data_IF_665589478555
#
_entry.id   IF_665589478555
#
_cell.length_a   1.000
_cell.length_b   1.000
_cell.length_c   1.000
_cell.angle_alpha   90.00
_cell.angle_beta   90.00
_cell.angle_gamma   90.00
#
_symmetry.space_group_name_H-M   'P 1'
#
loop_
_entity.id
_entity.type
_entity.pdbx_description
1 polymer ?
#
# COMPACT_ATOMS: atom_id res chain seq x y z
N UNK A 1 3.31 -27.76 1.47
CA UNK A 1 2.14 -26.66 2.34
C UNK A 1 1.08 -26.92 1.40
N UNK A 2 -0.12 -27.48 1.61
CA UNK A 2 -1.52 -26.64 1.19
C UNK A 2 -1.93 -25.70 1.82
N UNK A 3 -1.57 -25.09 0.97
CA UNK A 3 -2.36 -23.44 0.93
C UNK A 3 -3.83 -23.71 1.28
N UNK A 4 -4.55 -23.85 2.46
CA UNK A 4 -6.29 -24.07 2.39
C UNK A 4 -6.50 -22.69 1.14
N UNK A 5 -6.64 -22.92 0.17
CA UNK A 5 -7.44 -21.89 -0.73
C UNK A 5 -9.17 -22.19 -0.59
N UNK A 6 -9.80 -21.08 -1.07
CA UNK A 6 -11.26 -20.85 -0.63
C UNK A 6 -11.43 -19.91 -2.08
N UNK A 7 -12.43 -20.86 -2.65
CA UNK A 7 -13.24 -20.56 -4.00
C UNK A 7 -13.70 -18.92 -3.70
N UNK A 8 -13.40 -17.93 -4.14
CA UNK A 8 -14.42 -16.72 -4.53
C UNK A 8 -14.45 -16.24 -5.56
N UNK A 9 -15.50 -15.64 -5.70
CA UNK A 9 -16.19 -14.76 -7.07
C UNK A 9 -15.67 -13.07 -6.79
N UNK A 10 -15.14 -12.44 -8.04
CA UNK A 10 -14.83 -11.23 -7.57
C UNK A 10 -15.07 -10.57 -9.08
N UNK A 11 -15.68 -9.43 -9.05
CA UNK A 11 -16.03 -8.68 -10.14
C UNK A 11 -14.94 -7.59 -10.03
N UNK A 12 -14.35 -7.50 -11.35
CA UNK A 12 -12.84 -6.64 -11.37
C UNK A 12 -13.37 -5.81 -12.68
N UNK A 13 -13.19 -4.67 -12.73
CA UNK A 13 -13.22 -3.60 -13.84
C UNK A 13 -13.14 -4.43 -15.18
N UNK A 14 -13.43 -3.45 -16.12
CA UNK A 14 -13.08 -4.37 -17.57
C UNK A 14 -11.72 -4.00 -17.97
N UNK A 15 -11.58 -2.84 -17.58
CA UNK A 15 -10.15 -2.33 -17.70
C UNK A 15 -8.82 -3.30 -17.38
N UNK A 16 -9.27 -3.19 -15.85
CA UNK A 16 -8.07 -3.88 -14.72
C UNK A 16 -8.26 -5.39 -15.50
N UNK A 17 -9.26 -6.36 -15.71
CA UNK A 17 -9.23 -7.48 -16.17
C UNK A 17 -8.37 -7.61 -17.22
N UNK A 18 -8.46 -7.14 -18.38
CA UNK A 18 -7.86 -6.65 -19.41
C UNK A 18 -5.92 -6.71 -18.97
N UNK A 19 -6.05 -5.61 -18.14
CA UNK A 19 -4.40 -5.42 -17.96
C UNK A 19 -3.83 -6.53 -16.59
N UNK A 20 -4.71 -7.32 -16.26
CA UNK A 20 -4.59 -8.56 -15.43
C UNK A 20 -4.26 -9.53 -15.91
N UNK A 21 -5.06 -9.84 -17.24
CA UNK A 21 -4.33 -10.97 -18.24
C UNK A 21 -3.84 -11.07 -19.10
N UNK A 22 -2.91 -9.49 -19.74
CA UNK A 22 -1.51 -9.62 -20.22
C UNK A 22 -0.72 -9.56 -19.11
N UNK A 23 -0.77 -9.14 -17.93
CA UNK A 23 1.01 -9.66 -17.06
C UNK A 23 0.34 -10.80 -17.01
N UNK A 24 -0.20 -11.74 -16.67
CA UNK A 24 -0.33 -13.03 -16.29
C UNK A 24 0.20 -14.12 -17.31
N UNK A 25 -0.18 -13.73 -18.56
CA UNK A 25 0.10 -14.30 -19.61
C UNK A 25 1.97 -13.77 -19.42
N UNK A 26 1.99 -12.79 -19.29
CA UNK A 26 4.11 -12.55 -19.56
C UNK A 26 4.73 -12.94 -18.28
N UNK A 27 4.26 -13.41 -17.34
CA UNK A 27 4.71 -13.61 -16.06
C UNK A 27 4.76 -14.50 -15.56
N UNK A 28 3.83 -15.82 -16.50
CA UNK A 28 3.66 -16.90 -16.60
C UNK A 28 3.12 -17.79 -15.20
N UNK A 29 2.06 -16.24 -14.36
CA UNK A 29 1.20 -16.46 -13.52
C UNK A 29 -0.16 -16.85 -13.65
N UNK A 30 -1.09 -17.06 -12.49
CA UNK A 30 -2.43 -17.32 -12.52
C UNK A 30 -2.98 -15.76 -11.80
N UNK A 31 -3.83 -15.51 -12.54
CA UNK A 31 -5.00 -14.20 -12.17
C UNK A 31 -5.18 -14.58 -10.35
N UNK A 32 -5.63 -15.48 -10.22
CA UNK A 32 -5.71 -15.96 -9.01
C UNK A 32 -4.83 -15.62 -8.10
N UNK A 33 -3.43 -15.99 -8.13
CA UNK A 33 -2.13 -15.57 -7.37
C UNK A 33 -1.69 -14.05 -7.78
N UNK A 34 -1.55 -13.15 -8.95
CA UNK A 34 -1.48 -12.08 -8.84
C UNK A 34 -2.51 -11.38 -8.16
N UNK A 35 -3.74 -11.17 -7.61
CA UNK A 35 -4.77 -11.02 -6.72
C UNK A 35 -4.97 -11.23 -5.41
N UNK A 36 -4.22 -12.36 -5.08
CA UNK A 36 -3.64 -12.64 -3.93
C UNK A 36 -1.98 -11.88 -3.42
N UNK A 37 -1.53 -12.13 -4.10
CA UNK A 37 -0.08 -11.51 -3.38
C UNK A 37 -0.47 -9.80 -4.00
N UNK A 38 -1.05 -9.24 -4.63
CA UNK A 38 -1.66 -7.74 -4.47
C UNK A 38 -2.02 -7.16 -3.44
N UNK A 39 -2.86 -8.27 -2.96
CA UNK A 39 -3.77 -8.04 -2.02
C UNK A 39 -2.98 -8.12 -0.59
N UNK A 40 -2.19 -9.28 -0.75
CA UNK A 40 -1.18 -9.66 0.72
C UNK A 40 -0.39 -8.45 0.91
N UNK A 41 0.25 -7.57 -0.31
CA UNK A 41 0.94 -6.43 -0.39
C UNK A 41 0.43 -5.08 0.52
N UNK A 42 -0.57 -5.27 -0.01
CA UNK A 42 -1.81 -4.06 0.55
C UNK A 42 -2.11 -4.00 1.93
N UNK A 43 -2.16 -5.48 2.29
CA UNK A 43 -2.50 -5.38 3.57
C UNK A 43 -0.92 -5.45 4.73
N UNK A 44 -0.07 -5.93 4.38
CA UNK A 44 1.42 -5.60 4.61
C UNK A 44 1.63 -3.98 4.90
N UNK A 45 1.68 -3.83 4.05
CA UNK A 45 1.40 -2.34 3.90
C UNK A 45 0.92 -1.30 5.23
N UNK A 46 -0.12 -1.83 4.56
CA UNK A 46 -1.30 -1.30 5.63
C UNK A 46 -0.77 -1.69 7.41
N UNK A 47 -0.28 -2.81 7.60
CA UNK A 47 0.37 -3.05 8.74
C UNK A 47 1.58 -2.47 8.93
N UNK A 48 2.71 -1.71 8.31
CA UNK A 48 3.92 -1.44 8.72
C UNK A 48 3.48 0.33 8.93
N UNK A 49 2.62 0.91 8.00
CA UNK A 49 1.83 1.82 8.48
C UNK A 49 1.49 2.19 9.64
N UNK A 50 0.82 1.36 10.18
CA UNK A 50 0.10 1.86 11.61
C UNK A 50 1.10 1.10 12.44
N UNK A 51 2.22 0.41 11.86
CA UNK A 51 3.63 0.33 13.13
C UNK A 51 4.34 1.42 13.58
N UNK A 52 4.54 2.20 11.99
CA UNK A 52 4.91 3.76 12.17
C UNK A 52 4.09 4.64 12.92
N UNK A 53 2.73 4.34 12.49
CA UNK A 53 2.23 5.55 13.54
C UNK A 53 2.56 5.71 15.00
N UNK A 54 2.22 3.91 15.43
CA UNK A 54 2.27 3.57 16.86
C UNK A 54 3.67 4.07 17.50
N UNK A 55 4.46 3.94 16.42
CA UNK A 55 5.84 4.48 17.19
C UNK A 55 5.74 5.99 17.57
N UNK A 56 5.37 6.42 16.47
CA UNK A 56 5.27 7.89 16.51
C UNK A 56 4.67 8.59 17.29
N UNK A 57 3.68 7.59 18.12
CA UNK A 57 2.52 8.59 18.92
C UNK A 57 2.38 9.11 20.15
N UNK A 58 4.00 8.87 20.57
CA UNK A 58 4.75 10.01 21.45
C UNK A 58 5.56 11.33 21.34
N UNK A 59 5.90 11.36 19.75
CA UNK A 59 6.18 12.42 19.19
C UNK A 59 5.55 13.80 19.56
N UNK A 60 6.24 14.80 20.17
CA UNK A 60 5.80 15.96 19.94
C UNK A 60 5.05 16.37 18.81
N UNK A 61 4.14 16.90 18.64
CA UNK A 61 3.07 17.35 17.48
C UNK A 61 4.20 18.88 17.48
N UNK A 62 4.54 19.22 16.86
CA UNK A 62 5.11 20.73 15.87
C UNK A 62 3.96 21.49 14.94
N UNK A 63 3.44 22.93 16.01
CA UNK A 63 2.58 23.59 15.41
C UNK A 63 3.13 23.86 13.78
N UNK A 64 1.94 24.08 13.62
CA UNK A 64 3.35 24.59 11.73
C UNK A 64 3.60 26.35 11.81
N UNK A 65 3.12 26.96 12.54
CA UNK A 65 3.84 28.30 12.73
C UNK A 65 5.21 28.17 13.12
N UNK A 66 5.60 27.51 13.85
CA UNK A 66 6.55 26.96 14.02
C UNK A 66 8.00 26.32 13.49
N UNK A 67 7.25 26.05 12.29
CA UNK A 67 7.81 25.84 10.77
C UNK A 67 7.94 26.86 9.74
N UNK A 68 7.31 27.60 9.81
CA UNK A 68 7.12 28.47 9.36
C UNK A 68 8.39 29.58 9.79
N UNK A 69 8.11 29.63 11.24
CA UNK A 69 9.44 30.39 11.75
C UNK A 69 10.82 30.27 11.49
N UNK A 70 11.22 28.73 11.72
CA UNK A 70 12.50 28.07 11.66
C UNK A 70 12.88 27.85 10.11
N UNK A 71 11.70 28.31 8.92
CA UNK A 71 11.91 28.63 7.75
C UNK A 71 12.77 29.62 7.37
N UNK A 72 11.58 30.66 7.65
CA UNK A 72 12.42 31.95 7.76
C UNK A 72 13.66 32.22 8.43
N UNK A 73 13.99 32.15 9.61
CA UNK A 73 15.20 31.76 10.34
C UNK A 73 16.30 31.11 9.29
N UNK A 74 16.03 30.15 8.21
CA UNK A 74 17.08 29.68 7.33
C UNK A 74 17.21 30.35 6.46
N UNK A 75 16.41 31.65 6.14
CA UNK A 75 16.67 32.34 4.85
C UNK A 75 15.87 31.10 3.76
N UNK A 76 15.11 30.19 3.68
CA UNK A 76 14.71 29.28 3.28
C UNK A 76 12.53 30.08 2.42
N UNK A 77 12.21 31.05 3.17
CA UNK A 77 11.61 31.85 2.70
C UNK A 77 11.47 32.93 3.16
#
# INVERSE_FOLDING_TARGET
MSEETKRTTVYLDQGLYRALKIKAAQTDQSLSSLINDAIGTSLEEDYEDLAVIRQRQHEKLTPFEDVLEDLKKRGKI
#
